data_IF_121291545861
#
_entry.id   IF_121291545861
#
_cell.length_a   1.000
_cell.length_b   1.000
_cell.length_c   1.000
_cell.angle_alpha   90.00
_cell.angle_beta   90.00
_cell.angle_gamma   90.00
#
_symmetry.space_group_name_H-M   'P 1'
#
loop_
_entity.id
_entity.type
_entity.pdbx_description
1 polymer ?
#
# COMPACT_ATOMS: atom_id res chain seq x y z
N UNK A 1 5.27 3.31 -55.52
CA UNK A 1 4.77 2.73 -54.02
C UNK A 1 5.23 3.82 -53.38
N UNK A 2 4.72 4.30 -52.62
CA UNK A 2 4.59 4.77 -51.17
C UNK A 2 4.77 3.77 -50.12
N UNK A 3 5.23 3.05 -49.08
CA UNK A 3 5.18 2.50 -48.01
C UNK A 3 4.60 3.57 -47.19
N UNK A 4 2.94 3.46 -46.79
CA UNK A 4 2.63 3.86 -45.44
C UNK A 4 3.41 3.28 -44.38
N UNK A 5 3.79 4.21 -43.36
CA UNK A 5 3.84 3.54 -42.07
C UNK A 5 3.15 2.36 -41.67
N UNK A 6 3.28 1.03 -41.35
CA UNK A 6 2.17 0.50 -40.50
C UNK A 6 2.36 0.47 -39.12
N UNK A 7 0.96 1.48 -38.72
CA UNK A 7 0.85 1.90 -37.77
C UNK A 7 0.12 0.91 -36.86
N UNK A 8 1.03 -0.09 -36.31
CA UNK A 8 0.85 -1.09 -34.96
C UNK A 8 -0.36 -0.73 -34.26
N UNK A 9 -1.10 -0.89 -34.40
CA UNK A 9 -2.57 -0.22 -33.09
C UNK A 9 -3.46 -1.07 -32.91
N UNK A 10 -2.91 -2.82 -33.07
CA UNK A 10 -2.87 -3.91 -32.76
C UNK A 10 -2.81 -3.62 -30.88
N UNK A 11 -3.59 -3.33 -30.23
CA UNK A 11 -3.89 -3.98 -28.79
C UNK A 11 -2.96 -4.82 -27.87
N UNK A 12 -2.35 -4.50 -27.70
CA UNK A 12 -1.74 -5.17 -26.60
C UNK A 12 0.05 -4.27 -25.90
N UNK A 13 0.68 -4.04 -26.94
CA UNK A 13 1.87 -3.56 -26.41
C UNK A 13 2.23 -1.96 -25.90
N UNK A 14 2.05 -0.97 -26.24
CA UNK A 14 1.67 0.01 -25.46
C UNK A 14 1.97 0.49 -24.24
N UNK A 15 3.59 0.59 -23.45
CA UNK A 15 3.36 1.12 -22.26
C UNK A 15 3.30 2.51 -22.27
N UNK A 16 2.47 2.99 -22.46
CA UNK A 16 1.81 4.79 -22.13
C UNK A 16 2.39 5.35 -21.11
N UNK A 17 3.02 6.39 -21.08
CA UNK A 17 3.36 7.67 -20.02
C UNK A 17 2.50 7.94 -19.51
N UNK A 18 1.44 7.89 -19.40
CA UNK A 18 0.17 8.24 -19.18
C UNK A 18 -0.60 6.84 -17.95
N UNK A 19 -0.49 5.88 -18.70
CA UNK A 19 -0.93 4.65 -17.49
C UNK A 19 -0.02 4.69 -16.70
N UNK A 20 1.36 4.89 -16.95
CA UNK A 20 2.36 4.62 -15.80
C UNK A 20 2.01 5.46 -14.46
N UNK A 21 1.99 6.62 -15.04
CA UNK A 21 1.81 7.58 -14.47
C UNK A 21 0.33 7.53 -13.31
N UNK A 22 -0.23 7.23 -13.99
CA UNK A 22 -1.83 6.79 -13.42
C UNK A 22 -1.39 5.70 -12.01
N UNK A 23 -0.80 4.88 -12.72
CA UNK A 23 -0.53 3.71 -11.25
C UNK A 23 0.44 4.13 -10.34
N UNK A 24 1.24 4.92 -10.92
CA UNK A 24 2.43 5.32 -10.06
C UNK A 24 1.49 6.40 -8.89
N UNK A 25 0.85 7.26 -9.30
CA UNK A 25 0.24 7.98 -8.58
C UNK A 25 -0.81 7.71 -7.44
N UNK A 26 -1.79 6.23 -8.11
CA UNK A 26 -2.37 5.36 -7.22
C UNK A 26 -1.72 5.01 -6.00
N UNK A 27 -0.84 4.34 -6.74
CA UNK A 27 0.02 3.84 -5.42
C UNK A 27 0.91 4.69 -4.50
N UNK A 28 1.36 5.84 -4.60
CA UNK A 28 1.40 6.60 -3.55
C UNK A 28 0.85 7.43 -2.94
N UNK A 29 -0.54 7.48 -3.63
CA UNK A 29 -2.09 8.05 -2.94
C UNK A 29 -2.55 6.65 -1.84
N UNK A 30 -2.14 5.76 -2.05
CA UNK A 30 -2.11 4.31 -1.24
C UNK A 30 -1.43 4.69 0.13
N UNK A 31 -0.11 4.45 -0.35
CA UNK A 31 0.74 4.31 0.37
C UNK A 31 0.75 5.71 1.77
N UNK A 32 0.74 6.35 1.24
CA UNK A 32 0.51 7.66 2.15
C UNK A 32 -1.30 7.44 2.81
N UNK A 33 -2.24 7.26 2.36
CA UNK A 33 -3.19 7.11 3.41
C UNK A 33 -2.84 5.77 4.53
N UNK A 34 -2.41 4.73 3.91
CA UNK A 34 -2.19 3.64 4.88
C UNK A 34 -0.90 4.07 5.69
N UNK A 35 0.19 5.10 5.55
CA UNK A 35 0.94 5.74 6.61
C UNK A 35 -0.27 6.52 7.55
N UNK A 36 -0.92 7.40 7.16
CA UNK A 36 -1.82 7.95 8.08
C UNK A 36 -2.38 7.42 8.81
N UNK A 37 -3.02 5.76 8.29
CA UNK A 37 -4.06 5.15 9.44
C UNK A 37 -3.45 4.56 10.08
N UNK A 38 -1.82 3.87 10.02
CA UNK A 38 -0.86 3.37 11.23
C UNK A 38 -0.09 4.84 12.04
N UNK A 39 -0.42 6.20 11.88
CA UNK A 39 -0.03 7.27 12.63
C UNK A 39 -1.04 6.94 13.80
N UNK A 40 -2.73 7.03 12.98
CA UNK A 40 -4.04 7.17 14.12
C UNK A 40 -4.34 5.79 14.29
N UNK A 41 -3.81 5.11 14.20
CA UNK A 41 -3.72 3.70 15.23
C UNK A 41 -2.62 4.08 16.52
N UNK A 42 -1.46 4.21 16.36
CA UNK A 42 -0.71 4.47 17.34
C UNK A 42 -1.34 5.77 18.36
N UNK A 43 -1.79 6.68 17.80
CA UNK A 43 -2.11 7.50 18.87
C UNK A 43 -3.47 7.42 19.31
N UNK A 44 -4.48 6.13 19.18
CA UNK A 44 -5.40 5.63 19.45
C UNK A 44 -4.99 4.66 20.49
N UNK A 45 -3.98 3.55 20.44
CA UNK A 45 -3.88 2.75 21.02
C UNK A 45 -2.86 3.65 22.11
N UNK A 46 -2.27 4.78 21.97
CA UNK A 46 -1.74 5.50 23.37
C UNK A 46 -2.78 5.55 24.41
N UNK A 47 -3.57 6.29 23.70
CA UNK A 47 -4.63 7.31 24.05
C UNK A 47 -5.90 6.14 25.23
N UNK A 48 -5.84 4.94 24.40
CA UNK A 48 -6.91 3.86 25.01
C UNK A 48 -6.03 3.09 26.00
N UNK A 49 -4.53 2.75 25.61
CA UNK A 49 -3.89 2.56 26.96
C UNK A 49 -3.69 3.24 28.29
N UNK A 50 -3.69 4.73 27.80
CA UNK A 50 -4.10 5.06 29.25
C UNK A 50 -5.19 5.10 29.94
N UNK A 51 -6.50 4.99 29.35
CA UNK A 51 -7.30 4.26 30.39
C UNK A 51 -8.09 3.66 30.52
N UNK A 52 -6.80 1.88 30.25
CA UNK A 52 -6.98 0.83 30.26
C UNK A 52 -7.76 -0.33 29.72
N UNK A 53 -7.95 0.36 28.20
CA UNK A 53 -8.24 -0.43 27.22
C UNK A 53 -7.08 -1.27 26.36
N UNK A 54 -5.77 -1.46 27.24
CA UNK A 54 -4.91 -1.80 26.09
C UNK A 54 -4.49 -1.19 24.86
N UNK A 55 -3.21 -1.80 24.41
CA UNK A 55 -2.79 -1.76 22.96
C UNK A 55 -3.31 -1.84 21.50
N UNK A 56 -3.19 -1.53 20.43
CA UNK A 56 -3.19 -1.80 18.90
C UNK A 56 -3.01 -3.55 19.13
N UNK A 57 -1.89 -4.02 19.70
CA UNK A 57 -1.18 -4.91 19.55
C UNK A 57 -2.03 -5.67 20.52
N UNK A 58 -2.50 -5.45 21.87
CA UNK A 58 -3.29 -6.71 22.18
C UNK A 58 -5.27 -6.44 21.42
N UNK A 59 -5.28 -5.49 21.18
CA UNK A 59 -6.43 -5.83 20.11
C UNK A 59 -6.38 -6.63 19.05
N UNK A 60 -4.70 -6.70 18.34
CA UNK A 60 -4.95 -7.41 17.23
C UNK A 60 -4.39 -8.96 17.40
N UNK A 61 -5.47 -9.21 18.60
CA UNK A 61 -5.16 -10.66 19.09
C UNK A 61 -5.59 -12.07 17.73
N UNK A 62 -4.56 -12.97 17.58
CA UNK A 62 -4.51 -13.88 17.15
C UNK A 62 -3.24 -14.60 17.30
N UNK A 63 -3.11 -15.86 18.40
CA UNK A 63 -2.24 -16.41 18.28
C UNK A 63 -3.04 -17.54 17.31
N UNK A 64 -1.70 -17.82 16.28
CA UNK A 64 -1.31 -18.65 15.36
C UNK A 64 -1.83 -17.90 13.78
N UNK A 65 -2.29 -16.61 13.90
CA UNK A 65 -2.54 -16.32 12.05
C UNK A 65 -1.50 -15.73 11.65
N UNK A 66 -0.58 -16.13 10.21
CA UNK A 66 0.61 -16.21 9.98
C UNK A 66 0.97 -14.68 9.50
N UNK A 67 0.01 -13.74 9.92
CA UNK A 67 0.27 -12.26 9.50
C UNK A 67 0.12 -11.56 11.05
N UNK A 68 1.02 -11.16 11.57
CA UNK A 68 1.53 -10.12 11.60
C UNK A 68 0.90 -8.41 11.04
N UNK A 69 -0.37 -8.41 12.03
CA UNK A 69 -0.55 -6.79 11.30
C UNK A 69 -0.10 -5.51 10.82
N UNK A 70 0.26 -5.54 9.77
CA UNK A 70 1.68 -4.83 9.11
C UNK A 70 0.87 -3.05 9.82
N UNK A 71 -0.44 -3.30 10.59
CA UNK A 71 -1.08 -1.76 10.28
C UNK A 71 -0.51 -1.88 12.14
N UNK A 72 -0.23 -2.64 12.94
CA UNK A 72 0.34 -2.45 14.52
C UNK A 72 1.49 -2.64 14.71
N UNK A 73 2.25 -2.81 13.44
CA UNK A 73 4.03 -2.30 13.07
C UNK A 73 4.34 -0.83 13.26
N UNK A 74 4.97 -0.47 13.59
CA UNK A 74 5.84 0.90 13.09
C UNK A 74 6.06 1.31 11.35
N UNK A 75 5.49 2.41 11.62
CA UNK A 75 5.56 2.69 10.04
C UNK A 75 6.94 2.58 9.28
N UNK A 76 8.49 2.60 9.93
CA UNK A 76 9.04 2.31 9.15
C UNK A 76 9.58 1.00 8.63
N UNK A 77 8.48 0.01 9.23
CA UNK A 77 8.70 -1.37 9.24
C UNK A 77 7.68 -2.22 8.54
N UNK A 78 6.25 -1.04 8.48
CA UNK A 78 5.18 -1.06 7.91
C UNK A 78 5.34 -1.07 6.28
N UNK A 79 5.87 0.26 5.67
CA UNK A 79 5.61 0.87 4.54
C UNK A 79 6.01 0.22 3.91
N UNK A 80 7.74 -0.39 3.97
CA UNK A 80 8.73 -1.09 3.18
C UNK A 80 7.83 -2.81 2.57
N UNK A 81 7.37 -3.28 3.26
CA UNK A 81 6.29 -4.38 3.37
C UNK A 81 5.29 -4.34 2.38
N UNK A 82 4.14 -3.73 2.61
CA UNK A 82 3.36 -3.04 2.09
C UNK A 82 3.74 -2.22 0.72
N UNK A 83 4.42 -1.74 0.16
CA UNK A 83 5.33 -1.12 -1.17
C UNK A 83 5.36 -2.65 -1.56
N UNK A 84 6.11 -3.28 -1.01
CA UNK A 84 6.66 -4.24 -2.13
C UNK A 84 5.70 -5.49 -2.16
N UNK A 85 4.44 -5.53 -1.67
CA UNK A 85 3.22 -6.13 -1.88
C UNK A 85 2.18 -5.88 -3.12
N UNK A 86 2.31 -4.27 -3.08
CA UNK A 86 1.71 -3.02 -3.70
C UNK A 86 2.06 -3.69 -5.06
N UNK A 87 3.60 -3.20 -5.28
CA UNK A 87 4.44 -3.13 -6.77
C UNK A 87 4.12 -4.61 -6.87
N UNK A 88 3.75 -6.11 -6.53
CA UNK A 88 3.72 -7.19 -6.40
C UNK A 88 2.70 -7.69 -7.28
N UNK A 89 1.46 -6.72 -6.91
CA UNK A 89 0.54 -7.24 -7.68
C UNK A 89 0.07 -6.49 -9.07
N UNK A 90 0.95 -5.20 -9.23
CA UNK A 90 0.93 -4.72 -10.35
C UNK A 90 0.98 -5.33 -11.78
#
# INVERSE_FOLDING_TARGET
MQTEPDVLTDHNELILSTSIERIVTGRDSALMQIQQIIEQLDAISRLTSEIGGGTAQDWAMKAGHRYDSWMTEKVDKALPAITRNIDRSI
#
